data_IF_969638795176
#
_entry.id   IF_969638795176
#
_cell.length_a   1.000
_cell.length_b   1.000
_cell.length_c   1.000
_cell.angle_alpha   90.00
_cell.angle_beta   90.00
_cell.angle_gamma   90.00
#
_symmetry.space_group_name_H-M   'P 1'
#
loop_
_entity.id
_entity.type
_entity.pdbx_description
1 polymer ?
#
# COMPACT_ATOMS: atom_id res chain seq x y z
N UNK A 1 18.54 -16.06 -8.06
CA UNK A 1 18.98 -16.34 -7.00
C UNK A 1 18.18 -17.59 -6.76
N UNK A 2 18.73 -18.80 -5.90
CA UNK A 2 18.00 -20.15 -5.58
C UNK A 2 16.99 -20.05 -4.57
N UNK A 3 16.33 -20.82 -4.11
CA UNK A 3 14.91 -21.26 -3.02
C UNK A 3 15.92 -20.56 -1.86
N UNK A 4 16.87 -21.73 -1.81
CA UNK A 4 17.18 -21.27 -0.55
C UNK A 4 18.08 -20.19 -0.10
N UNK A 5 18.90 -19.85 -1.44
CA UNK A 5 19.54 -18.48 -1.09
C UNK A 5 18.03 -17.15 -0.85
N UNK A 6 16.88 -17.53 -1.54
CA UNK A 6 16.52 -16.06 -0.69
C UNK A 6 15.64 -16.34 0.67
N UNK A 7 15.72 -18.07 0.83
CA UNK A 7 15.18 -18.25 2.35
C UNK A 7 15.96 -17.69 3.30
N UNK A 8 17.85 -17.63 2.93
CA UNK A 8 19.01 -17.64 3.64
C UNK A 8 18.46 -16.15 3.74
N UNK A 9 18.64 -15.12 2.70
CA UNK A 9 18.80 -13.57 2.78
C UNK A 9 17.37 -13.02 3.53
N UNK A 10 16.40 -13.37 3.54
CA UNK A 10 14.88 -12.92 3.96
C UNK A 10 15.41 -13.48 5.68
N UNK A 11 15.04 -14.97 5.79
CA UNK A 11 15.79 -15.23 7.44
C UNK A 11 16.57 -14.08 7.92
N UNK A 12 17.61 -14.10 7.69
CA UNK A 12 18.65 -12.63 7.92
C UNK A 12 18.00 -11.48 8.37
N UNK A 13 16.76 -10.83 7.57
CA UNK A 13 16.63 -9.80 7.92
C UNK A 13 15.56 -10.02 8.74
N UNK A 14 14.19 -11.05 8.75
CA UNK A 14 13.54 -11.36 9.71
C UNK A 14 13.96 -11.35 10.97
N UNK A 15 15.20 -11.89 11.43
CA UNK A 15 15.72 -12.45 12.66
C UNK A 15 16.50 -11.23 13.24
N UNK A 16 16.56 -10.10 12.47
CA UNK A 16 17.23 -9.01 13.06
C UNK A 16 16.44 -8.04 13.09
N UNK A 17 15.30 -7.74 12.37
CA UNK A 17 13.85 -7.09 12.89
C UNK A 17 13.59 -7.77 14.13
N UNK A 18 13.13 -8.96 14.21
CA UNK A 18 13.10 -9.92 15.34
C UNK A 18 13.66 -9.19 16.73
N UNK A 19 14.80 -9.32 16.70
CA UNK A 19 15.80 -9.12 18.17
C UNK A 19 15.55 -7.99 18.16
N UNK A 20 15.04 -6.56 17.52
CA UNK A 20 15.04 -5.41 17.54
C UNK A 20 13.33 -5.09 18.30
N UNK A 21 12.16 -6.05 17.52
CA UNK A 21 10.74 -5.76 17.82
C UNK A 21 10.63 -7.39 18.06
N UNK A 22 10.45 -7.48 19.14
CA UNK A 22 9.88 -9.24 18.99
C UNK A 22 8.01 -9.45 18.62
N UNK A 23 7.67 -8.67 18.56
CA UNK A 23 5.97 -7.92 18.38
C UNK A 23 5.68 -7.63 16.95
N UNK A 24 6.72 -8.01 15.73
CA UNK A 24 6.91 -7.85 14.75
C UNK A 24 5.96 -8.91 14.10
N UNK A 25 5.43 -8.19 12.68
CA UNK A 25 4.49 -9.03 11.94
C UNK A 25 5.12 -9.08 10.51
N UNK A 26 5.45 -10.61 9.83
CA UNK A 26 5.58 -10.21 8.47
C UNK A 26 4.33 -10.65 7.27
N UNK A 27 4.67 -9.41 6.27
CA UNK A 27 3.44 -10.33 5.26
C UNK A 27 4.20 -10.28 4.04
N UNK A 28 4.10 -11.22 3.31
CA UNK A 28 4.90 -11.32 2.45
C UNK A 28 3.91 -11.29 1.09
N UNK A 29 4.51 -10.41 -0.06
CA UNK A 29 3.33 -10.64 -1.41
C UNK A 29 4.15 -11.12 -2.38
N UNK A 30 3.60 -11.63 -3.54
CA UNK A 30 4.62 -11.47 -5.02
C UNK A 30 3.56 -10.51 -5.87
N UNK A 31 4.86 -9.70 -5.70
CA UNK A 31 3.94 -8.07 -7.04
C UNK A 31 3.31 -9.11 -8.26
N UNK A 32 1.82 -8.71 -8.48
CA UNK A 32 1.50 -8.58 -9.93
C UNK A 32 1.84 -8.45 -11.19
N UNK A 33 2.85 -8.07 -10.91
CA UNK A 33 3.38 -7.03 -12.58
C UNK A 33 3.97 -8.18 -13.40
N UNK A 34 4.17 -7.96 -14.52
CA UNK A 34 4.83 -9.55 -15.41
C UNK A 34 6.09 -8.79 -15.67
N UNK A 35 6.94 -9.51 -15.42
CA UNK A 35 8.59 -8.93 -16.05
C UNK A 35 8.72 -9.90 -17.18
N UNK A 36 8.33 -8.74 -18.41
CA UNK A 36 8.51 -9.24 -19.67
C UNK A 36 9.43 -8.86 -20.33
N UNK A 37 10.95 -8.47 -19.57
CA UNK A 37 12.01 -8.02 -19.98
C UNK A 37 12.89 -9.32 -20.30
N UNK A 38 12.43 -10.60 -19.22
CA UNK A 38 13.33 -11.54 -19.36
C UNK A 38 12.66 -12.79 -20.03
N UNK A 39 11.22 -12.49 -20.44
CA UNK A 39 10.11 -13.64 -20.96
C UNK A 39 8.85 -13.89 -20.26
N UNK A 40 8.29 -14.02 -20.85
CA UNK A 40 6.92 -14.93 -19.95
C UNK A 40 7.21 -16.23 -18.73
N UNK A 41 7.90 -16.73 -20.00
CA UNK A 41 8.19 -18.25 -19.43
C UNK A 41 9.23 -17.72 -18.03
N UNK A 42 10.02 -16.73 -17.90
CA UNK A 42 10.95 -16.58 -17.26
C UNK A 42 10.85 -16.01 -15.68
N UNK A 43 9.64 -14.83 -16.70
CA UNK A 43 8.96 -14.48 -15.29
C UNK A 43 7.76 -15.80 -14.29
N UNK A 44 7.47 -16.58 -15.45
CA UNK A 44 6.49 -17.64 -14.20
C UNK A 44 7.35 -18.32 -13.42
N UNK A 45 8.83 -18.93 -13.94
CA UNK A 45 10.11 -19.83 -13.20
C UNK A 45 9.99 -18.79 -11.76
N UNK A 46 10.58 -17.34 -12.37
CA UNK A 46 10.71 -16.40 -11.13
C UNK A 46 9.66 -16.23 -9.99
N UNK A 47 8.47 -15.80 -10.32
CA UNK A 47 7.18 -16.04 -9.37
C UNK A 47 7.29 -17.56 -8.36
N UNK A 48 7.45 -18.58 -9.78
CA UNK A 48 7.13 -20.03 -8.55
C UNK A 48 8.22 -20.06 -7.90
N UNK A 49 9.54 -19.20 -8.45
CA UNK A 49 10.57 -19.85 -7.20
C UNK A 49 10.23 -18.90 -5.59
N UNK A 50 9.90 -17.82 -5.86
CA UNK A 50 9.56 -16.60 -4.88
C UNK A 50 8.18 -17.49 -3.70
N UNK A 51 7.35 -17.83 -4.63
CA UNK A 51 6.19 -18.41 -4.32
C UNK A 51 7.20 -19.60 -3.67
N UNK A 52 8.04 -20.74 -4.01
CA UNK A 52 8.37 -21.85 -2.88
C UNK A 52 9.25 -21.19 -1.92
N UNK A 53 10.01 -19.84 -1.74
CA UNK A 53 10.69 -19.09 -0.90
C UNK A 53 9.32 -18.76 0.29
N UNK A 54 8.83 -18.23 -0.20
CA UNK A 54 7.45 -17.84 0.69
C UNK A 54 6.87 -18.66 1.15
N UNK A 55 6.78 -19.85 1.06
CA UNK A 55 6.30 -20.69 1.48
C UNK A 55 6.62 -21.66 2.61
N UNK A 56 7.94 -21.65 2.34
CA UNK A 56 9.29 -22.34 3.38
C UNK A 56 9.56 -21.09 4.81
N UNK A 57 9.31 -19.59 4.06
CA UNK A 57 9.66 -19.15 5.06
C UNK A 57 8.64 -18.95 6.17
N UNK A 58 7.25 -19.11 5.75
CA UNK A 58 5.73 -19.12 6.47
C UNK A 58 5.94 -20.34 7.42
N UNK A 59 6.21 -21.64 6.77
CA UNK A 59 6.70 -22.77 7.96
C UNK A 59 8.01 -22.39 9.16
N UNK A 60 8.45 -22.05 8.63
CA UNK A 60 9.78 -21.63 9.70
C UNK A 60 9.44 -20.42 10.41
N UNK A 61 8.89 -19.66 10.34
CA UNK A 61 8.37 -18.28 11.11
C UNK A 61 6.87 -18.66 11.49
N UNK A 62 5.93 -19.17 11.36
CA UNK A 62 4.70 -19.17 11.77
C UNK A 62 4.48 -19.10 13.33
N UNK A 63 3.87 -18.40 13.58
CA UNK A 63 2.86 -17.24 13.25
C UNK A 63 2.81 -15.97 12.93
N UNK A 64 4.34 -15.77 12.91
CA UNK A 64 4.61 -14.62 12.58
C UNK A 64 5.14 -13.76 11.25
N UNK A 65 4.65 -14.72 10.50
CA UNK A 65 4.70 -14.51 9.02
C UNK A 65 3.69 -15.32 7.87
N UNK A 66 2.50 -14.22 7.46
CA UNK A 66 1.91 -14.35 6.40
C UNK A 66 2.05 -14.10 5.05
N UNK A 67 1.44 -14.77 4.25
CA UNK A 67 1.60 -14.24 3.02
C UNK A 67 0.09 -13.81 2.39
N UNK A 68 0.40 -12.59 1.74
CA UNK A 68 -0.74 -12.10 1.11
C UNK A 68 -1.19 -12.56 -0.70
N UNK A 69 -2.16 -12.64 -1.25
CA UNK A 69 -1.95 -13.43 -2.93
C UNK A 69 -2.35 -12.16 -3.88
N UNK A 70 -1.72 -11.04 -3.17
CA UNK A 70 -1.60 -9.84 -4.19
C UNK A 70 -1.27 -10.22 -5.76
N UNK A 71 -1.10 -11.47 -6.27
CA UNK A 71 -0.17 -12.42 -8.01
C UNK A 71 -1.34 -12.69 -8.25
N UNK A 72 -2.17 -13.61 -7.26
CA UNK A 72 -3.21 -14.30 -7.42
C UNK A 72 -4.29 -13.79 -8.00
N UNK A 73 -4.90 -12.98 -7.00
CA UNK A 73 -5.84 -11.47 -7.39
C UNK A 73 -5.89 -11.09 -8.56
N UNK A 74 -4.76 -10.77 -9.18
CA UNK A 74 -4.74 -10.12 -10.15
C UNK A 74 -5.09 -11.11 -11.31
N UNK A 75 -4.47 -12.34 -11.21
CA UNK A 75 -4.60 -13.33 -12.14
C UNK A 75 -5.63 -13.84 -12.17
N UNK A 76 -6.38 -14.54 -11.39
CA UNK A 76 -7.36 -15.46 -11.07
C UNK A 76 -8.48 -14.75 -10.92
N UNK A 77 -8.84 -13.47 -10.32
CA UNK A 77 -10.13 -12.81 -9.51
C UNK A 77 -9.91 -11.88 -10.46
N UNK A 78 -9.34 -10.94 -10.52
CA UNK A 78 -9.02 -9.75 -11.75
C UNK A 78 -8.32 -10.41 -13.14
N UNK A 79 -9.04 -11.17 -13.50
CA UNK A 79 -8.51 -12.05 -14.88
C UNK A 79 -8.28 -11.51 -16.03
N UNK A 80 -9.22 -10.37 -16.34
CA UNK A 80 -9.46 -9.50 -17.35
C UNK A 80 -8.25 -8.65 -17.75
N UNK A 81 -7.95 -8.46 -19.25
CA UNK A 81 -7.21 -7.72 -19.92
C UNK A 81 -7.23 -6.00 -19.20
N UNK A 82 -8.26 -5.89 -19.22
CA UNK A 82 -8.69 -4.50 -18.07
C UNK A 82 -8.63 -3.71 -16.59
N UNK A 83 -8.02 -5.30 -16.40
CA UNK A 83 -6.79 -4.32 -15.01
C UNK A 83 -5.70 -4.46 -15.23
N UNK A 84 -5.37 -4.58 -16.56
CA UNK A 84 -3.90 -4.08 -16.30
C UNK A 84 -3.93 -2.28 -17.18
N UNK A 85 -3.10 -1.74 -16.56
CA UNK A 85 -2.58 -0.35 -17.08
C UNK A 85 -2.45 -0.44 -18.60
N UNK A 86 -2.33 0.62 -19.97
CA UNK A 86 -1.67 0.86 -20.92
C UNK A 86 -0.34 0.10 -21.49
N UNK A 87 0.49 -0.57 -20.91
CA UNK A 87 1.97 -1.15 -20.94
C UNK A 87 1.57 -2.34 -20.68
N UNK A 88 0.20 -3.10 -20.28
CA UNK A 88 -0.10 -4.42 -20.03
C UNK A 88 0.93 -5.25 -19.39
N UNK A 89 1.61 -4.72 -18.67
CA UNK A 89 2.32 -5.44 -17.57
C UNK A 89 1.93 -5.15 -16.15
N UNK A 90 1.47 -3.47 -16.04
CA UNK A 90 1.32 -3.31 -14.48
C UNK A 90 -0.14 -3.64 -14.31
N UNK A 91 -0.69 -3.07 -13.11
CA UNK A 91 -2.33 -3.38 -12.60
C UNK A 91 -2.61 -1.75 -12.98
N UNK A 92 -4.29 -1.83 -13.39
CA UNK A 92 -4.48 -0.79 -13.31
C UNK A 92 -4.71 0.05 -12.31
N UNK A 93 -5.15 1.34 -11.93
CA UNK A 93 -5.38 2.02 -11.09
C UNK A 93 -6.79 1.58 -9.77
N UNK A 94 -7.66 0.87 -10.66
CA UNK A 94 -8.76 -0.01 -10.74
C UNK A 94 -8.79 -1.69 -9.73
N UNK A 95 -7.49 -2.12 -10.38
CA UNK A 95 -6.80 -3.11 -9.62
C UNK A 95 -5.80 -2.80 -8.24
N UNK A 96 -5.15 -1.60 -8.48
CA UNK A 96 -4.44 -1.41 -7.10
C UNK A 96 -5.75 -1.21 -6.58
N UNK A 97 -6.51 -0.60 -6.01
CA UNK A 97 -7.68 0.13 -5.43
C UNK A 97 -8.43 -1.25 -4.60
N UNK A 98 -8.81 -2.19 -5.77
CA UNK A 98 -9.54 -3.91 -5.57
C UNK A 98 -8.06 -4.18 -4.61
N UNK A 99 -6.68 -4.31 -4.82
CA UNK A 99 -6.22 -5.52 -4.40
C UNK A 99 -6.32 -4.58 -2.68
N UNK A 100 -6.18 -3.44 -2.61
CA UNK A 100 -6.02 -2.51 -1.78
C UNK A 100 -7.17 -2.91 -0.61
N UNK A 101 -8.20 -2.72 -0.90
CA UNK A 101 -9.52 -3.44 -0.91
C UNK A 101 -9.61 -5.08 0.34
N UNK A 102 -8.78 -5.79 -0.63
CA UNK A 102 -8.33 -7.11 -0.22
C UNK A 102 -7.55 -6.91 0.82
N UNK A 103 -6.51 -6.40 0.72
CA UNK A 103 -5.42 -6.33 1.93
C UNK A 103 -6.19 -6.03 2.95
N UNK A 104 -6.82 -4.45 3.23
CA UNK A 104 -7.50 -4.14 4.11
C UNK A 104 -8.64 -4.76 4.98
N UNK A 105 -9.60 -5.51 4.53
CA UNK A 105 -10.02 -6.42 4.65
C UNK A 105 -9.60 -7.50 5.65
N UNK A 106 -8.64 -7.87 5.28
CA UNK A 106 -7.42 -9.33 5.91
C UNK A 106 -6.59 -8.80 6.95
N UNK A 107 -6.10 -7.59 6.59
CA UNK A 107 -5.10 -7.37 8.37
C UNK A 107 -5.27 -6.18 9.16
N UNK A 108 -6.31 -5.41 7.85
CA UNK A 108 -6.60 -3.46 9.09
C UNK A 108 -7.65 -3.96 10.09
N UNK A 109 -7.26 -3.34 10.94
CA UNK A 109 -8.48 -3.38 11.99
C UNK A 109 -9.93 -2.50 11.99
N UNK A 110 -10.73 -2.61 12.53
CA UNK A 110 -12.25 -1.94 12.28
C UNK A 110 -11.66 -0.23 12.56
N UNK A 111 -10.63 0.30 12.98
CA UNK A 111 -10.10 1.55 13.93
C UNK A 111 -9.50 2.00 12.50
N UNK A 112 -8.68 0.91 12.20
CA UNK A 112 -7.74 1.18 11.36
C UNK A 112 -8.23 1.76 9.46
N UNK A 113 -9.22 0.89 9.42
CA UNK A 113 -10.34 0.84 8.09
C UNK A 113 -11.11 2.50 7.80
N UNK A 114 -11.35 3.12 9.28
CA UNK A 114 -11.57 3.80 9.45
C UNK A 114 -10.82 4.95 9.50
N UNK A 115 -9.90 5.14 10.03
CA UNK A 115 -8.77 6.25 9.98
C UNK A 115 -8.35 6.20 8.42
N UNK A 116 -8.05 4.90 7.22
CA UNK A 116 -7.74 5.51 6.33
C UNK A 116 -8.54 6.14 5.45
N UNK A 117 -10.36 5.75 5.53
CA UNK A 117 -11.23 6.55 4.49
C UNK A 117 -11.41 7.84 5.05
N UNK A 118 -11.25 8.42 6.31
CA UNK A 118 -11.24 9.82 7.00
C UNK A 118 -9.70 10.58 6.20
N UNK A 119 -9.01 9.39 5.96
CA UNK A 119 -7.81 10.30 5.28
C UNK A 119 -8.29 10.27 3.93
N UNK A 120 -8.25 9.11 3.40
CA UNK A 120 -8.87 9.35 1.78
C UNK A 120 -9.62 10.77 1.18
N UNK A 121 -10.48 10.97 2.19
CA UNK A 121 -11.30 11.95 1.89
C UNK A 121 -10.49 13.66 2.14
N UNK A 122 -9.50 13.44 3.37
CA UNK A 122 -8.69 14.13 3.02
C UNK A 122 -7.61 14.54 2.44
N UNK A 123 -7.48 13.63 1.74
CA UNK A 123 -6.29 13.63 0.58
C UNK A 123 -6.64 13.84 -0.58
N UNK A 124 -7.73 13.25 -0.68
CA UNK A 124 -8.52 13.76 -2.06
C UNK A 124 -8.61 15.83 -2.44
N UNK A 125 -9.14 15.87 -0.82
CA UNK A 125 -9.49 17.78 -0.88
C UNK A 125 -7.47 17.96 -1.12
N UNK A 126 -7.00 17.68 -0.37
CA UNK A 126 -5.46 18.42 -0.98
C UNK A 126 -4.60 18.09 -2.32
N UNK A 127 -4.92 17.06 -3.08
CA UNK A 127 -4.62 16.77 -4.37
C UNK A 127 -5.76 18.11 -4.87
N UNK A 128 -6.54 18.88 -4.97
CA UNK A 128 -7.82 19.52 -5.47
C UNK A 128 -6.84 20.34 -6.15
N UNK A 129 -6.99 20.85 -7.02
CA UNK A 129 -6.33 21.53 -8.04
C UNK A 129 -7.69 22.36 -8.49
N UNK A 130 -7.77 23.87 -7.77
CA UNK A 130 -8.71 25.12 -8.71
C UNK A 130 -8.55 25.79 -9.69
N UNK A 131 -9.24 25.80 -10.68
CA UNK A 131 -9.63 26.81 -11.98
C UNK A 131 -9.21 28.16 -11.63
N UNK A 132 -9.43 28.64 -10.26
CA UNK A 132 -9.44 29.77 -9.94
C UNK A 132 -8.71 30.03 -8.64
N UNK A 133 -7.54 30.25 -8.13
CA UNK A 133 -7.56 30.39 -6.41
C UNK A 133 -7.81 31.68 -5.96
N UNK A 134 -8.36 32.34 -6.58
CA UNK A 134 -8.42 33.85 -5.97
C UNK A 134 -9.74 33.91 -5.79
N UNK A 135 -10.82 33.00 -5.59
CA UNK A 135 -12.38 32.84 -5.09
C UNK A 135 -12.26 32.66 -3.89
N UNK A 136 -13.25 33.70 -3.28
CA UNK A 136 -13.73 33.32 -1.41
C UNK A 136 -14.15 32.20 -1.57
N UNK A 137 -14.52 31.34 -2.42
CA UNK A 137 -14.97 29.74 -2.30
C UNK A 137 -13.36 28.89 -2.43
N UNK A 138 -12.23 28.89 -2.72
CA UNK A 138 -11.62 28.05 -2.64
C UNK A 138 -10.73 28.42 -1.49
N UNK A 139 -10.92 30.01 -0.73
CA UNK A 139 -10.22 30.10 0.60
C UNK A 139 -11.33 29.53 1.74
N UNK A 140 -12.21 29.42 1.79
CA UNK A 140 -13.62 28.51 2.22
C UNK A 140 -13.13 27.12 2.75
N UNK A 141 -12.86 26.71 1.30
CA UNK A 141 -12.62 25.22 1.11
C UNK A 141 -11.18 25.06 1.59
N UNK A 142 -9.79 25.82 1.56
CA UNK A 142 -8.56 25.75 2.40
C UNK A 142 -8.59 25.62 3.70
N UNK A 143 -10.10 26.58 4.51
CA UNK A 143 -9.92 26.54 5.71
C UNK A 143 -10.39 25.04 6.15
N UNK A 144 -11.67 24.75 5.20
CA UNK A 144 -12.42 23.42 6.02
C UNK A 144 -11.39 22.43 5.65
N UNK A 145 -10.86 22.08 4.95
CA UNK A 145 -9.38 20.84 4.41
C UNK A 145 -8.68 20.84 6.06
N UNK A 146 -8.26 22.73 6.06
CA UNK A 146 -7.53 22.53 7.44
C UNK A 146 -8.06 21.92 8.51
N UNK A 147 -9.32 22.39 9.32
CA UNK A 147 -10.20 21.89 9.91
C UNK A 147 -10.48 20.89 10.21
N UNK A 148 -10.50 19.69 9.32
CA UNK A 148 -10.34 18.53 8.89
C UNK A 148 -9.50 17.65 9.07
N UNK A 149 -8.40 18.07 8.95
CA UNK A 149 -6.66 17.73 9.08
C UNK A 149 -6.33 17.91 10.41
N UNK A 150 -6.50 19.05 10.90
CA UNK A 150 -6.72 19.11 12.51
C UNK A 150 -7.07 18.28 13.23
N UNK A 151 -8.49 17.94 13.09
CA UNK A 151 -9.21 16.90 13.66
C UNK A 151 -8.84 15.96 13.15
N UNK A 152 -8.40 15.41 12.33
CA UNK A 152 -7.81 13.88 11.80
C UNK A 152 -6.43 13.96 13.08
N UNK A 153 -5.51 14.58 13.28
CA UNK A 153 -4.47 14.39 14.03
C UNK A 153 -4.97 14.33 14.82
N UNK A 154 -5.89 14.60 15.59
CA UNK A 154 -6.30 14.57 17.26
C UNK A 154 -7.02 13.27 17.64
N UNK A 155 -7.85 12.93 16.55
CA UNK A 155 -8.01 11.69 16.47
C UNK A 155 -7.54 10.73 16.08
N UNK A 156 -6.24 10.88 15.57
CA UNK A 156 -4.79 9.74 15.44
C UNK A 156 -3.63 10.73 15.49
N UNK A 157 -3.24 10.62 16.92
CA UNK A 157 -2.09 11.40 17.28
C UNK A 157 -0.92 10.68 17.04
N UNK A 158 -0.48 9.11 16.45
CA UNK A 158 -0.21 8.41 15.91
C UNK A 158 0.43 8.46 14.66
N UNK A 159 -0.45 9.65 13.77
CA UNK A 159 -0.17 9.74 12.21
C UNK A 159 -0.01 11.06 12.42
N UNK A 160 1.69 11.61 11.81
CA UNK A 160 1.87 12.59 11.74
C UNK A 160 1.57 13.59 10.22
N UNK A 161 0.91 14.70 10.64
CA UNK A 161 0.45 15.16 9.73
C UNK A 161 1.00 17.16 9.57
N UNK A 162 1.72 17.09 10.29
CA UNK A 162 2.28 18.43 10.56
C UNK A 162 2.78 19.01 9.09
N UNK A 163 3.39 18.46 8.14
CA UNK A 163 3.72 18.98 6.67
C UNK A 163 2.61 19.15 6.08
N UNK A 164 1.39 18.27 5.80
CA UNK A 164 0.27 19.05 5.26
C UNK A 164 -0.62 19.93 6.07
N UNK A 165 -0.53 20.19 7.41
CA UNK A 165 -1.16 21.17 8.20
C UNK A 165 -0.32 22.55 7.76
N UNK A 166 1.09 22.41 7.55
CA UNK A 166 1.73 23.94 7.17
C UNK A 166 1.62 24.09 6.36
N UNK A 167 1.46 23.12 4.67
CA UNK A 167 1.50 23.83 3.70
C UNK A 167 0.00 23.80 3.52
N UNK A 168 -0.86 23.91 4.12
CA UNK A 168 -2.33 24.21 4.24
C UNK A 168 -2.51 25.56 4.79
N UNK A 169 -1.68 26.02 5.96
CA UNK A 169 -1.67 27.16 6.64
C UNK A 169 -1.01 28.15 5.88
N UNK A 170 -0.05 27.93 5.12
CA UNK A 170 0.86 28.94 4.06
C UNK A 170 -0.19 29.34 2.99
N UNK A 171 -1.10 28.58 2.45
CA UNK A 171 -2.28 28.69 1.27
C UNK A 171 -3.04 29.55 1.48
N UNK A 172 -3.49 29.55 3.06
CA UNK A 172 -4.50 29.98 3.48
C UNK A 172 -4.18 31.39 3.75
N UNK A 173 -3.22 32.26 4.34
CA UNK A 173 -2.87 33.02 4.63
C UNK A 173 -2.28 34.24 3.64
N UNK A 174 -2.60 33.57 2.44
CA UNK A 174 -2.09 34.43 1.36
C UNK A 174 -3.36 35.05 0.74
#
# INVERSE_FOLDING_TARGET
MTIEEIVKEWSSVINAISAHHPAAKFIFTVSPIRHWKDGAHENQISKSILHLAIDRLQKMYAPTLSYFPAYEILLDELRDYRFFAEDMMHPSSVAIEYIWERFGETFFTRETIRANSEWDQINRSLDHRPLNNQTENYRHFLKQTLQKLILFQQNHPQIDCSREIEELTEKTDK
#
